data_IF_546378208867
#
_entry.id   IF_546378208867
#
_cell.length_a   1.000
_cell.length_b   1.000
_cell.length_c   1.000
_cell.angle_alpha   90.00
_cell.angle_beta   90.00
_cell.angle_gamma   90.00
#
_symmetry.space_group_name_H-M   'P 1'
#
loop_
_entity.id
_entity.type
_entity.pdbx_description
1 polymer ?
#
# COMPACT_ATOMS: atom_id res chain seq x y z
N UNK A 1 -22.01 15.16 15.34
CA UNK A 1 -21.36 14.32 16.35
C UNK A 1 -21.13 13.23 15.21
N UNK A 2 -19.52 13.19 15.17
CA UNK A 2 -18.61 12.75 14.59
C UNK A 2 -18.92 10.83 14.85
N UNK A 3 -19.57 9.81 13.92
CA UNK A 3 -19.22 8.78 14.19
C UNK A 3 -18.00 8.16 14.84
N UNK A 4 -18.02 7.49 15.60
CA UNK A 4 -16.78 6.66 16.78
C UNK A 4 -16.73 5.51 15.93
N UNK A 5 -16.36 5.93 15.02
CA UNK A 5 -15.52 4.68 13.74
C UNK A 5 -14.65 3.32 13.95
N UNK A 6 -14.59 3.43 15.24
CA UNK A 6 -13.59 2.18 15.72
C UNK A 6 -14.68 1.26 16.78
N UNK A 7 -15.68 2.39 16.98
CA UNK A 7 -17.07 1.63 17.79
C UNK A 7 -17.77 0.78 16.76
N UNK A 8 -18.19 1.41 15.47
CA UNK A 8 -18.67 1.02 14.44
C UNK A 8 -17.93 -0.40 13.40
N UNK A 9 -17.17 -0.17 13.73
CA UNK A 9 -15.68 -1.92 13.25
C UNK A 9 -15.86 -2.41 14.17
N UNK A 10 -15.71 -2.32 15.36
CA UNK A 10 -15.85 -3.64 16.84
C UNK A 10 -17.14 -4.47 16.40
N UNK A 11 -18.30 -3.45 16.00
CA UNK A 11 -19.96 -3.95 15.86
C UNK A 11 -19.94 -4.65 14.43
N UNK A 12 -19.07 -4.03 13.86
CA UNK A 12 -19.30 -4.88 12.54
C UNK A 12 -18.37 -6.28 12.51
N UNK A 13 -17.54 -6.65 13.13
CA UNK A 13 -16.70 -7.50 13.29
C UNK A 13 -17.81 -8.83 14.45
N UNK A 14 -18.58 -7.99 15.35
CA UNK A 14 -19.06 -8.91 16.40
C UNK A 14 -19.95 -9.77 15.25
N UNK A 15 -21.09 -8.68 14.69
CA UNK A 15 -22.07 -9.22 13.44
C UNK A 15 -21.38 -9.99 12.38
N UNK A 16 -20.17 -9.78 12.21
CA UNK A 16 -19.49 -11.38 11.28
C UNK A 16 -19.33 -12.63 11.67
N UNK A 17 -19.05 -12.66 12.82
CA UNK A 17 -18.94 -13.65 13.84
C UNK A 17 -19.56 -14.54 14.04
N UNK A 18 -21.00 -13.62 14.29
CA UNK A 18 -22.27 -14.43 14.21
C UNK A 18 -22.76 -15.35 13.35
N UNK A 19 -22.66 -14.68 12.02
CA UNK A 19 -23.15 -15.09 10.31
C UNK A 19 -22.98 -16.53 10.41
N UNK A 20 -24.11 -17.33 9.56
CA UNK A 20 -23.87 -18.92 9.36
C UNK A 20 -23.01 -18.54 8.12
N UNK A 21 -22.44 -20.14 7.71
CA UNK A 21 -21.01 -19.82 6.46
C UNK A 21 -21.66 -19.32 5.43
N UNK A 22 -22.81 -19.60 5.02
CA UNK A 22 -23.43 -18.94 3.38
C UNK A 22 -23.79 -17.32 3.35
N UNK A 23 -24.03 -17.05 4.35
CA UNK A 23 -24.45 -15.59 4.71
C UNK A 23 -22.69 -14.97 4.73
N UNK A 24 -21.93 -15.55 5.65
CA UNK A 24 -20.83 -15.08 5.91
C UNK A 24 -20.07 -14.78 4.53
N UNK A 25 -20.20 -15.89 3.87
CA UNK A 25 -19.35 -16.10 2.37
C UNK A 25 -19.79 -14.78 1.71
N UNK A 26 -21.58 -14.40 1.03
CA UNK A 26 -21.86 -13.59 0.37
C UNK A 26 -21.48 -12.09 0.87
N UNK A 27 -21.78 -11.95 2.21
CA UNK A 27 -20.65 -10.64 2.96
C UNK A 27 -19.33 -10.53 2.75
N UNK A 28 -18.61 -11.67 2.73
CA UNK A 28 -17.13 -11.49 2.25
C UNK A 28 -17.11 -11.07 1.13
N UNK A 29 -18.01 -11.68 -0.43
CA UNK A 29 -17.72 -11.23 -1.45
C UNK A 29 -17.94 -9.67 -1.80
N UNK A 30 -19.33 -9.75 -0.92
CA UNK A 30 -19.24 -8.11 -1.05
C UNK A 30 -18.58 -6.91 -0.60
N UNK A 31 -17.79 -7.33 0.38
CA UNK A 31 -16.73 -6.88 1.53
C UNK A 31 -15.76 -6.41 0.09
N UNK A 32 -14.97 -7.38 -0.74
CA UNK A 32 -14.00 -7.97 -1.10
C UNK A 32 -14.07 -6.97 -2.49
N UNK A 33 -15.40 -6.56 -3.24
CA UNK A 33 -15.43 -5.43 -4.01
C UNK A 33 -15.85 -3.94 -3.35
N UNK A 34 -15.88 -3.68 -2.52
CA UNK A 34 -16.12 -2.64 -1.51
C UNK A 34 -14.64 -2.05 -1.20
N UNK A 35 -13.80 -2.95 -1.14
CA UNK A 35 -11.93 -2.18 -0.67
C UNK A 35 -11.49 -1.77 -1.86
N UNK A 36 -11.15 -0.95 -2.23
CA UNK A 36 -10.07 -0.77 -2.81
C UNK A 36 -9.11 -1.98 -3.28
N UNK A 37 -9.30 -2.56 -4.78
CA UNK A 37 -8.62 -3.50 -5.08
C UNK A 37 -6.88 -3.56 -4.64
N UNK A 38 -6.38 -2.14 -5.01
CA UNK A 38 -4.74 -1.97 -4.58
C UNK A 38 -4.39 -1.82 -3.34
N UNK A 39 -5.20 -1.16 -2.59
CA UNK A 39 -5.15 -1.13 -0.97
C UNK A 39 -5.32 -2.76 -0.19
N UNK A 40 -6.38 -2.95 -1.17
CA UNK A 40 -6.19 -4.55 -0.26
C UNK A 40 -5.35 -5.16 -0.75
N UNK A 41 -4.65 -5.63 -2.30
CA UNK A 41 -3.41 -6.29 -2.71
C UNK A 41 -1.97 -5.81 -1.41
N UNK A 42 -2.24 -4.51 -1.32
CA UNK A 42 -0.52 -4.03 -0.80
C UNK A 42 -1.08 -4.22 1.27
N UNK A 43 -2.22 -4.39 1.44
CA UNK A 43 -2.27 -5.00 2.84
C UNK A 43 -2.09 -6.17 2.98
N UNK A 44 -2.39 -6.87 2.28
CA UNK A 44 -2.26 -8.31 2.15
C UNK A 44 -0.77 -8.90 1.63
N UNK A 45 0.03 -8.22 1.16
CA UNK A 45 1.21 -8.36 0.34
C UNK A 45 2.70 -8.54 2.38
N UNK A 46 2.98 -9.69 1.79
CA UNK A 46 4.14 -9.71 2.67
C UNK A 46 4.87 -8.95 2.68
N UNK A 47 5.72 -8.94 3.98
CA UNK A 47 6.72 -7.92 4.32
C UNK A 47 8.05 -8.27 3.45
N UNK A 48 8.58 -7.64 2.64
CA UNK A 48 9.77 -8.47 1.80
C UNK A 48 10.40 -8.40 2.59
N UNK A 49 11.15 -9.83 3.11
CA UNK A 49 12.19 -10.42 3.61
C UNK A 49 13.62 -10.95 2.48
N UNK A 50 13.64 -10.07 1.43
CA UNK A 50 14.87 -10.30 0.41
C UNK A 50 15.95 -9.44 1.06
N UNK A 51 17.01 -10.32 1.56
CA UNK A 51 18.40 -9.13 1.58
C UNK A 51 18.91 -8.25 0.38
N UNK A 52 19.12 -7.42 0.74
CA UNK A 52 19.39 -6.29 -0.10
C UNK A 52 20.90 -6.76 -0.04
N UNK A 53 20.99 -6.86 -1.84
CA UNK A 53 22.19 -7.10 -2.34
C UNK A 53 23.17 -6.58 -2.36
N UNK A 54 24.56 -6.69 -2.09
CA UNK A 54 25.41 -5.69 -1.69
C UNK A 54 26.15 -4.55 -2.43
N UNK A 55 25.74 -4.78 -3.93
CA UNK A 55 25.43 -3.60 -4.77
C UNK A 55 24.24 -3.00 -4.81
N UNK A 56 23.53 -2.88 -4.51
CA UNK A 56 21.97 -2.53 -4.12
C UNK A 56 22.53 -1.63 -3.32
N UNK A 57 22.72 -2.29 -1.94
CA UNK A 57 23.02 -1.50 -0.64
C UNK A 57 24.19 -0.24 -1.00
N UNK A 58 25.30 -0.26 -1.52
CA UNK A 58 26.29 0.14 -2.14
C UNK A 58 25.86 1.04 -3.38
N UNK A 59 24.41 0.53 -4.50
CA UNK A 59 24.11 1.78 -5.40
C UNK A 59 23.29 2.84 -4.60
N UNK A 60 22.72 2.53 -3.45
CA UNK A 60 21.46 3.26 -2.29
C UNK A 60 22.36 4.10 -1.43
N UNK A 61 23.65 3.90 -0.83
CA UNK A 61 24.41 4.85 -0.33
C UNK A 61 25.17 5.96 -1.34
N UNK A 62 25.46 5.45 -2.29
CA UNK A 62 26.11 6.42 -3.87
C UNK A 62 25.29 7.15 -3.48
N UNK A 63 23.94 6.94 -3.96
CA UNK A 63 22.22 8.34 -4.25
C UNK A 63 22.44 8.89 -3.45
N UNK A 64 22.17 8.18 -1.90
CA UNK A 64 22.18 9.31 -0.72
C UNK A 64 23.55 10.07 -0.49
N UNK A 65 24.49 9.46 -1.11
CA UNK A 65 25.81 10.70 -0.87
C UNK A 65 26.15 11.78 -1.96
N UNK A 66 25.20 11.51 -2.94
CA UNK A 66 25.04 12.18 -4.70
C UNK A 66 23.34 13.73 -4.21
N UNK A 67 22.43 13.14 -3.27
CA UNK A 67 21.67 13.85 -3.13
C UNK A 67 22.21 14.90 -1.77
N UNK A 68 22.77 14.43 -0.56
CA UNK A 68 23.44 15.04 -0.04
C UNK A 68 24.65 16.35 -0.39
N UNK A 69 25.46 16.12 -2.06
CA UNK A 69 26.18 17.35 -2.29
C UNK A 69 24.93 17.79 -3.40
N UNK A 70 23.50 17.64 -3.25
CA UNK A 70 22.73 19.02 -4.64
C UNK A 70 22.68 18.13 -5.62
N UNK A 71 23.73 16.80 -6.32
CA UNK A 71 23.30 16.48 -7.81
C UNK A 71 21.71 15.71 -7.53
N UNK A 72 20.88 15.78 -7.07
CA UNK A 72 20.04 15.49 -7.46
C UNK A 72 19.04 16.14 -8.63
N UNK A 73 18.43 15.43 -9.92
CA UNK A 73 17.45 16.05 -10.05
C UNK A 73 16.21 16.41 -9.85
N UNK A 74 15.95 17.79 -10.08
CA UNK A 74 14.81 18.42 -9.72
C UNK A 74 13.51 17.52 -10.29
N UNK A 75 12.40 17.55 -9.46
CA UNK A 75 11.11 16.65 -9.57
C UNK A 75 10.70 17.50 -11.04
N UNK A 76 10.75 18.51 -11.60
CA UNK A 76 10.34 19.14 -12.81
C UNK A 76 10.54 18.55 -13.92
N UNK A 77 11.99 18.38 -13.89
CA UNK A 77 12.90 18.43 -14.87
C UNK A 77 12.74 16.66 -15.37
N UNK A 78 13.12 15.96 -14.05
CA UNK A 78 12.66 14.48 -14.28
C UNK A 78 11.17 13.85 -15.20
N UNK A 79 10.20 14.49 -14.76
CA UNK A 79 8.91 14.86 -15.05
C UNK A 79 8.64 14.37 -16.59
N UNK A 80 9.69 15.85 -17.14
CA UNK A 80 9.79 15.97 -18.67
C UNK A 80 10.52 14.88 -19.91
N UNK A 81 11.30 13.64 -18.54
CA UNK A 81 11.77 12.22 -19.61
C UNK A 81 10.48 11.33 -19.66
N UNK A 82 9.53 11.85 -18.68
CA UNK A 82 8.33 10.51 -18.46
C UNK A 82 7.17 10.96 -19.73
N UNK A 83 6.89 11.85 -20.03
CA UNK A 83 6.31 12.89 -20.85
C UNK A 83 6.50 11.62 -22.20
N UNK A 84 5.03 11.32 -22.55
CA UNK A 84 5.37 10.34 -24.26
C UNK A 84 5.36 11.43 -25.41
N UNK A 85 6.43 11.16 -26.06
CA UNK A 85 7.16 11.11 -26.57
C UNK A 85 6.10 11.00 -28.04
N UNK A 86 5.00 11.46 -28.46
CA UNK A 86 4.31 11.56 -29.82
C UNK A 86 4.82 11.26 -31.09
#
# INVERSE_FOLDING_TARGET
MEPNLNQDRQQAHALLDMLPAEKLNAVRSLLEVMVEPLARSLALAPVDEEEIAPETAAAIDRSRASLSRGEGIPHEEILREFVPKR
#
